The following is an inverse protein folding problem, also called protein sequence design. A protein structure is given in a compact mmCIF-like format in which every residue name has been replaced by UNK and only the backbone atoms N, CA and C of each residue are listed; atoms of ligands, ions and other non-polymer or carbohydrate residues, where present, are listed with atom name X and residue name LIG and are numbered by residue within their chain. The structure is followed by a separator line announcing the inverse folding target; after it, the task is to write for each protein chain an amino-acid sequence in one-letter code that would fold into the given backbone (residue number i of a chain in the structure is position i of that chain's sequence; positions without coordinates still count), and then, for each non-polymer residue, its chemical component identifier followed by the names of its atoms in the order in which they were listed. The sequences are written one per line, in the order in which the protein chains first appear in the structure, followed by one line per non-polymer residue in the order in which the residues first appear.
data_IF_304375302700
#
_entry.id   IF_304375302700
#
_cell.length_a   1.000
_cell.length_b   1.000
_cell.length_c   1.000
_cell.angle_alpha   90.00
_cell.angle_beta   90.00
_cell.angle_gamma   90.00
#
_symmetry.space_group_name_H-M   'P 1'
#
loop_
_entity.id
_entity.type
_entity.pdbx_description
1 polymer ?
#
# COMPACT_ATOMS: atom_id res chain seq x y z
N UNK A 1 -8.54 -7.36 28.76
CA UNK A 1 -7.51 -7.29 27.61
C UNK A 1 -7.96 -5.95 27.55
N UNK A 2 -6.70 -4.58 27.53
CA UNK A 2 -6.51 -3.62 27.81
C UNK A 2 -6.43 -3.22 26.15
N UNK A 3 -7.14 -2.09 26.00
CA UNK A 3 -7.35 -1.26 24.05
C UNK A 3 -5.86 -0.79 24.20
N UNK A 4 -5.09 -0.47 25.04
CA UNK A 4 -3.43 -0.20 25.07
C UNK A 4 -2.96 -1.17 24.09
N UNK A 5 -2.96 -2.64 24.42
CA UNK A 5 -2.56 -4.06 23.99
C UNK A 5 -3.02 -4.19 22.72
N UNK A 6 -4.15 -4.16 22.38
CA UNK A 6 -4.87 -4.05 20.88
C UNK A 6 -3.92 -3.76 20.22
N UNK A 7 -4.07 -2.09 20.38
CA UNK A 7 -3.24 -0.87 19.72
C UNK A 7 -2.11 -1.22 19.27
N UNK A 8 -1.64 -2.16 20.45
CA UNK A 8 0.16 -2.19 20.05
C UNK A 8 -0.14 -3.49 19.40
N UNK A 9 -0.73 -4.19 19.34
CA UNK A 9 -0.77 -5.86 18.10
C UNK A 9 -1.14 -5.73 17.33
N UNK A 10 -1.81 -4.64 16.75
CA UNK A 10 -2.48 -4.06 15.20
C UNK A 10 -1.15 -3.39 14.66
N UNK A 11 -0.18 -2.47 15.75
CA UNK A 11 1.03 -1.74 15.39
C UNK A 11 1.90 -2.72 14.85
N UNK A 12 1.79 -4.37 15.15
CA UNK A 12 2.82 -5.35 15.36
C UNK A 12 2.69 -5.80 13.85
N UNK A 13 1.40 -5.85 13.68
CA UNK A 13 0.99 -6.76 12.32
C UNK A 13 0.75 -5.83 11.54
N UNK A 14 0.99 -4.46 11.30
CA UNK A 14 1.25 -3.67 10.39
C UNK A 14 2.54 -3.71 9.76
N UNK A 15 3.60 -3.64 11.04
CA UNK A 15 4.98 -4.21 11.02
C UNK A 15 5.15 -5.78 10.10
N UNK A 16 4.55 -6.27 10.34
CA UNK A 16 4.49 -7.65 10.04
C UNK A 16 4.24 -7.94 8.14
N UNK A 17 2.96 -7.29 7.78
CA UNK A 17 2.56 -6.88 6.82
C UNK A 17 3.28 -6.28 5.78
N UNK A 18 3.57 -4.76 6.36
CA UNK A 18 4.92 -4.11 5.76
C UNK A 18 5.54 -5.12 4.91
N UNK A 19 6.79 -5.97 6.25
CA UNK A 19 8.08 -7.03 5.44
C UNK A 19 7.46 -8.09 4.60
N UNK A 20 6.57 -8.60 5.02
CA UNK A 20 5.96 -9.46 3.85
C UNK A 20 5.59 -8.84 2.44
N UNK A 21 5.27 -8.00 2.48
CA UNK A 21 4.80 -6.81 0.96
C UNK A 21 6.40 -6.89 0.46
N UNK A 22 6.99 -6.33 1.35
CA UNK A 22 8.98 -6.16 0.86
C UNK A 22 9.46 -7.32 0.29
N UNK A 23 8.98 -8.78 1.27
CA UNK A 23 9.34 -10.07 0.25
C UNK A 23 8.91 -10.75 -0.70
N UNK A 24 7.47 -10.22 -0.62
CA UNK A 24 6.58 -10.63 -2.18
C UNK A 24 7.25 -9.90 -3.21
N UNK A 25 7.63 -8.61 -3.28
CA UNK A 25 7.83 -7.51 -4.21
C UNK A 25 9.57 -7.86 -4.36
N UNK A 26 9.97 -8.22 -3.34
CA UNK A 26 11.56 -8.30 -3.63
C UNK A 26 11.55 -9.90 -4.29
N UNK A 27 10.83 -10.49 -3.80
CA UNK A 27 11.18 -12.36 -4.70
C UNK A 27 10.45 -12.67 -5.95
N UNK A 28 9.64 -11.91 -6.10
CA UNK A 28 8.92 -11.93 -7.92
C UNK A 28 10.42 -10.91 -8.49
N UNK A 29 10.81 -9.86 -7.91
CA UNK A 29 11.69 -9.24 -8.90
C UNK A 29 12.65 -9.98 -9.24
N UNK A 30 13.46 -10.51 -8.15
CA UNK A 30 14.71 -11.19 -7.97
C UNK A 30 14.64 -12.46 -8.83
N UNK A 31 12.92 -13.22 -8.92
CA UNK A 31 12.95 -14.39 -9.81
C UNK A 31 12.86 -14.13 -10.86
N UNK A 32 11.87 -13.15 -11.33
CA UNK A 32 12.08 -12.77 -12.67
C UNK A 32 13.24 -12.74 -13.90
N UNK A 33 14.03 -11.61 -12.91
CA UNK A 33 15.51 -11.42 -13.17
C UNK A 33 16.84 -12.25 -13.17
N UNK A 34 16.53 -13.67 -12.66
CA UNK A 34 16.85 -14.71 -12.43
C UNK A 34 16.52 -15.67 -13.68
N UNK A 35 15.39 -15.37 -13.91
CA UNK A 35 15.23 -16.42 -14.73
C UNK A 35 15.40 -16.11 -16.14
N UNK A 36 15.52 -14.91 -16.49
CA UNK A 36 16.04 -13.99 -17.34
C UNK A 36 14.52 -14.66 -18.75
N UNK A 37 13.56 -14.46 -18.74
CA UNK A 37 12.46 -14.66 -19.55
C UNK A 37 12.16 -13.66 -20.34
N UNK A 38 12.35 -13.28 -21.50
CA UNK A 38 11.82 -12.00 -22.27
C UNK A 38 10.91 -11.55 -22.57
N UNK A 39 9.43 -12.55 -21.50
CA UNK A 39 8.39 -11.85 -21.64
C UNK A 39 7.74 -11.50 -20.20
N UNK A 40 8.55 -12.36 -19.49
CA UNK A 40 7.96 -11.51 -18.15
C UNK A 40 9.06 -10.53 -17.66
N UNK A 41 10.85 -10.67 -17.79
CA UNK A 41 11.46 -9.16 -17.70
C UNK A 41 10.94 -7.90 -18.51
N UNK A 42 10.16 -7.71 -19.65
CA UNK A 42 9.82 -6.97 -20.26
C UNK A 42 9.02 -6.22 -19.53
N UNK A 43 8.21 -6.73 -18.23
CA UNK A 43 6.65 -6.15 -17.28
C UNK A 43 7.50 -4.83 -16.48
N UNK A 44 8.93 -5.28 -16.29
CA UNK A 44 9.50 -4.60 -15.44
C UNK A 44 10.47 -3.53 -16.54
N UNK A 45 11.03 -3.90 -17.48
CA UNK A 45 11.66 -2.82 -18.32
C UNK A 45 10.57 -1.41 -18.73
N UNK A 46 9.15 -2.44 -19.10
CA UNK A 46 8.70 -0.87 -19.23
C UNK A 46 8.39 0.25 -18.13
N UNK A 47 8.91 -0.56 -17.33
CA UNK A 47 8.66 0.53 -15.70
C UNK A 47 9.93 1.36 -15.64
N UNK A 48 11.42 0.54 -15.85
CA UNK A 48 12.26 1.00 -15.43
C UNK A 48 12.84 2.07 -16.73
N UNK A 49 12.60 1.84 -18.45
CA UNK A 49 13.43 2.38 -19.11
C UNK A 49 12.63 2.70 -20.56
N UNK A 50 12.76 3.82 -20.77
CA UNK A 50 12.49 4.07 -22.29
C UNK A 50 13.06 3.67 -23.75
N UNK A 51 11.95 4.08 -24.69
CA UNK A 51 12.67 3.27 -25.64
C UNK A 51 14.33 3.61 -25.96
N UNK A 52 14.20 4.65 -25.79
CA UNK A 52 15.41 5.34 -26.36
C UNK A 52 16.58 5.18 -25.46
N UNK A 53 16.31 4.15 -24.23
CA UNK A 53 17.64 3.60 -23.44
C UNK A 53 17.64 4.62 -22.06
N UNK A 54 16.89 5.70 -21.88
CA UNK A 54 16.74 6.72 -20.66
C UNK A 54 16.03 6.12 -19.63
N UNK A 55 15.91 6.54 -18.45
CA UNK A 55 15.13 6.51 -17.58
C UNK A 55 13.54 7.32 -17.60
N UNK A 56 12.74 5.92 -16.87
CA UNK A 56 11.17 6.38 -16.98
C UNK A 56 10.96 7.04 -15.78
N UNK A 57 9.63 8.10 -15.97
CA UNK A 57 9.11 8.65 -15.04
C UNK A 57 8.50 7.71 -14.24
N UNK A 58 8.52 6.12 -14.14
CA UNK A 58 7.95 4.99 -13.38
C UNK A 58 9.27 4.80 -12.68
N UNK A 59 10.27 5.02 -12.90
CA UNK A 59 11.69 4.72 -12.14
C UNK A 59 11.48 5.31 -10.91
N UNK A 60 10.93 6.94 -10.67
CA UNK A 60 11.13 7.69 -10.01
C UNK A 60 10.00 6.77 -8.63
N UNK A 61 9.18 6.73 -9.66
CA UNK A 61 7.69 5.76 -8.33
C UNK A 61 8.09 4.64 -7.89
N UNK A 62 8.96 3.48 -8.64
CA UNK A 62 9.54 2.46 -8.44
C UNK A 62 10.16 2.42 -7.14
N UNK A 63 11.38 3.85 -7.24
CA UNK A 63 12.34 4.48 -6.23
C UNK A 63 11.36 4.79 -4.90
N UNK A 64 10.39 5.11 -5.31
CA UNK A 64 9.24 6.23 -4.35
C UNK A 64 8.60 5.17 -3.65
N UNK A 65 8.07 3.65 -3.81
CA UNK A 65 7.89 2.79 -3.78
C UNK A 65 8.86 2.02 -2.43
N UNK A 66 9.90 1.85 -3.01
CA UNK A 66 11.05 1.29 -1.77
C UNK A 66 11.29 2.17 -0.52
N UNK A 67 11.17 2.79 -0.66
CA UNK A 67 12.02 3.91 0.66
C UNK A 67 10.32 4.29 0.97
N UNK A 68 9.15 4.98 0.47
CA UNK A 68 7.86 5.44 1.40
C UNK A 68 6.97 4.08 1.67
N UNK A 69 6.66 3.28 0.73
CA UNK A 69 6.16 2.01 1.16
C UNK A 69 6.67 1.21 1.98
N UNK A 70 8.05 0.86 2.03
CA UNK A 70 8.64 0.13 2.55
C UNK A 70 9.49 0.73 4.07
N UNK A 71 10.74 0.98 3.58
CA UNK A 71 11.81 1.85 4.45
C UNK A 71 11.02 2.90 5.87
N UNK A 72 10.38 3.42 4.93
CA UNK A 72 9.96 4.57 6.00
C UNK A 72 8.53 4.22 6.97
N UNK A 73 8.08 3.42 6.63
CA UNK A 73 7.11 3.10 7.76
C UNK A 73 7.91 1.59 8.65
N UNK A 74 8.66 1.07 8.01
CA UNK A 74 9.49 0.02 8.71
C UNK A 74 10.18 0.43 10.08
N UNK A 75 11.09 1.49 9.22
CA UNK A 75 11.84 2.40 10.69
C UNK A 75 10.79 2.79 11.58
N UNK A 76 9.74 3.47 11.35
CA UNK A 76 8.23 4.39 12.01
C UNK A 76 8.15 3.30 13.27
N UNK A 77 8.08 1.95 12.46
CA UNK A 77 7.17 0.82 13.80
C UNK A 77 8.34 0.21 14.37
N UNK A 78 9.62 0.17 13.79
CA UNK A 78 10.48 -0.77 14.85
C UNK A 78 10.18 0.38 16.27
N UNK A 79 10.07 1.47 16.53
CA UNK A 79 9.89 2.59 17.40
C UNK A 79 9.07 2.08 18.02
N UNK A 80 8.89 1.85 19.68
CA UNK A 80 8.08 1.26 20.79
C UNK A 80 6.82 2.79 20.73
N UNK A 81 7.46 3.89 20.96
CA UNK A 81 6.78 5.18 20.73
C UNK A 81 5.77 5.24 19.55
N UNK A 82 6.32 4.84 18.64
CA UNK A 82 5.36 5.16 17.60
C UNK A 82 4.00 3.77 17.87
N UNK A 83 4.47 2.80 18.21
CA UNK A 83 3.03 1.42 18.04
C UNK A 83 2.41 2.23 19.23
N UNK A 84 2.88 2.46 20.54
CA UNK A 84 1.94 3.10 21.70
C UNK A 84 1.06 4.26 21.74
N UNK A 85 1.47 5.26 20.92
CA UNK A 85 0.80 6.65 20.87
C UNK A 85 0.21 6.86 19.42
N UNK A 86 -1.53 6.70 19.88
CA UNK A 86 -2.37 6.24 18.98
C UNK A 86 -2.71 7.15 17.43
N UNK A 87 -2.59 8.88 17.97
CA UNK A 87 -2.37 9.26 16.76
C UNK A 87 -0.54 8.96 15.47
N UNK A 88 0.28 8.52 16.54
CA UNK A 88 1.24 8.00 15.52
C UNK A 88 0.83 7.05 14.39
N UNK A 89 0.44 5.93 14.99
CA UNK A 89 0.20 4.26 14.75
C UNK A 89 -0.92 4.79 13.17
N UNK A 90 -1.92 5.82 13.36
CA UNK A 90 -2.57 6.42 12.48
C UNK A 90 -2.19 7.06 11.41
N UNK A 91 -1.55 7.86 11.74
CA UNK A 91 -0.40 8.56 10.96
C UNK A 91 0.50 7.87 9.85
N UNK A 92 0.97 6.32 10.46
CA UNK A 92 2.04 5.65 9.76
C UNK A 92 0.35 5.10 9.09
N UNK A 93 -0.26 4.52 9.11
CA UNK A 93 -1.30 3.49 8.57
C UNK A 93 -1.87 4.69 7.36
N UNK A 94 -1.78 5.66 7.28
CA UNK A 94 -2.97 6.59 6.41
C UNK A 94 -1.54 6.73 5.34
N UNK A 95 -0.25 6.84 5.85
CA UNK A 95 0.83 6.79 5.33
C UNK A 95 1.31 5.80 4.28
N UNK A 96 1.02 4.44 4.89
CA UNK A 96 0.76 3.16 4.22
C UNK A 96 -0.06 2.63 3.03
N UNK A 97 -1.32 3.12 4.02
CA UNK A 97 -2.66 3.40 2.88
C UNK A 97 -2.49 4.18 1.52
N UNK A 98 -2.03 5.41 1.34
CA UNK A 98 -1.63 6.22 0.63
C UNK A 98 -0.42 5.56 -0.36
N UNK A 99 0.32 5.03 0.09
CA UNK A 99 1.53 4.36 -0.62
C UNK A 99 1.06 3.17 -1.24
N UNK A 100 0.38 2.19 -0.59
CA UNK A 100 -0.43 1.15 -1.46
C UNK A 100 -1.20 1.28 -2.36
N UNK A 101 -2.28 2.91 -2.34
CA UNK A 101 -2.92 2.85 -3.12
C UNK A 101 -1.56 3.54 -4.70
N UNK A 102 -0.68 4.20 -4.67
CA UNK A 102 0.62 4.02 -5.58
C UNK A 102 0.82 2.81 -5.74
N UNK A 103 1.26 1.99 -5.39
CA UNK A 103 1.91 0.36 -5.69
C UNK A 103 0.60 -0.05 -6.64
N UNK A 104 -0.58 0.15 -6.26
CA UNK A 104 -1.89 -0.31 -7.17
C UNK A 104 -1.46 0.41 -8.34
N UNK A 105 -1.32 1.21 -8.64
CA UNK A 105 -1.16 2.28 -9.62
C UNK A 105 -0.01 2.12 -10.64
N UNK A 106 1.16 1.94 -9.78
CA UNK A 106 1.92 1.36 -10.56
C UNK A 106 1.99 -0.09 -11.44
N UNK A 107 1.11 -1.02 -10.51
CA UNK A 107 1.29 -2.40 -10.73
C UNK A 107 0.10 -2.45 -11.97
N UNK A 108 -0.98 -0.84 -12.27
CA UNK A 108 -2.09 -1.54 -13.15
C UNK A 108 -1.69 -0.60 -14.63
N UNK A 109 -1.40 0.59 -14.39
CA UNK A 109 -1.24 2.25 -15.32
C UNK A 109 -0.21 1.41 -15.66
N UNK A 110 0.85 1.58 -15.97
CA UNK A 110 2.07 0.93 -16.96
C UNK A 110 2.25 -0.10 -18.26
N UNK A 111 1.32 0.76 -19.03
CA UNK A 111 0.95 -0.29 -20.96
C UNK A 111 1.78 0.01 -21.87
N UNK A 112 1.74 -1.23 -22.58
CA UNK A 112 2.12 -0.80 -23.85
C UNK A 112 1.43 0.13 -24.86
N UNK A 113 1.42 1.45 -25.00
CA UNK A 113 1.02 2.37 -26.27
C UNK A 113 1.71 1.67 -27.16
N UNK A 114 0.53 1.13 -28.24
CA UNK A 114 1.08 0.54 -29.83
C UNK A 114 0.97 1.74 -30.55
N UNK A 115 1.50 2.60 -30.86
CA UNK A 115 1.31 3.97 -31.95
C UNK A 115 1.70 2.95 -33.35
N UNK A 116 0.67 3.33 -34.22
CA UNK A 116 0.56 2.91 -35.20
C UNK A 116 1.82 3.41 -36.14
N UNK A 117 1.33 4.70 -36.27
CA UNK A 117 2.78 5.64 -36.89
C UNK A 117 4.25 5.74 -36.85
N UNK A 118 4.45 4.79 -35.88
CA UNK A 118 5.97 4.90 -35.63
C UNK A 118 7.34 3.69 -35.45
N UNK A 119 6.83 2.60 -36.51
CA UNK A 119 8.34 1.72 -36.57
C UNK A 119 7.77 0.84 -35.68
N UNK A 120 8.59 0.07 -35.00
CA UNK A 120 8.45 -1.15 -34.08
C UNK A 120 9.12 -0.50 -32.67
N UNK A 121 8.63 0.57 -32.59
CA UNK A 121 8.88 1.20 -31.36
C UNK A 121 7.51 0.92 -30.75
N UNK A 122 7.30 1.23 -29.31
CA UNK A 122 6.04 0.78 -27.87
C UNK A 122 6.90 2.29 -27.33
N UNK A 123 5.78 3.18 -26.67
CA UNK A 123 5.69 4.29 -25.98
C UNK A 123 4.74 3.58 -25.31
N UNK A 124 5.97 4.33 -23.91
CA UNK A 124 5.24 3.79 -22.22
C UNK A 124 4.60 4.66 -21.63
N UNK A 125 2.99 4.81 -21.56
CA UNK A 125 2.52 5.79 -20.80
C UNK A 125 3.09 6.70 -19.74
N UNK A 126 3.50 7.41 -19.32
CA UNK A 126 4.05 8.42 -18.37
C UNK A 126 3.31 8.29 -17.58
N UNK A 127 3.88 8.22 -15.85
CA UNK A 127 2.97 9.11 -14.96
C UNK A 127 1.99 10.39 -15.00
N UNK A 128 0.92 9.89 -15.15
CA UNK A 128 0.03 10.86 -14.80
C UNK A 128 -1.05 10.40 -14.21
N UNK A 129 -1.86 11.38 -13.59
CA UNK A 129 -3.07 11.12 -12.22
C UNK A 129 -3.78 11.81 -13.52
N UNK A 130 -5.19 10.94 -13.85
CA UNK A 130 -6.06 11.34 -14.44
C UNK A 130 -6.91 11.90 -13.46
N UNK A 131 -7.94 12.79 -13.54
CA UNK A 131 -9.49 13.77 -12.51
C UNK A 131 -10.48 11.98 -12.43
N UNK A 132 -10.21 11.24 -13.93
CA UNK A 132 -10.98 9.84 -13.58
C UNK A 132 -10.50 8.93 -12.76
N UNK A 133 -9.20 8.89 -12.46
CA UNK A 133 -8.72 7.71 -11.32
C UNK A 133 -9.07 8.47 -10.01
N UNK A 134 -8.87 9.58 -9.91
CA UNK A 134 -9.33 10.49 -8.97
C UNK A 134 -10.99 10.26 -8.21
N UNK A 135 -11.80 10.04 -9.11
CA UNK A 135 -13.13 10.04 -9.24
C UNK A 135 -13.65 8.50 -9.07
N UNK A 136 -13.10 7.82 -10.03
CA UNK A 136 -12.78 6.27 -9.28
C UNK A 136 -12.51 5.78 -7.78
N UNK A 137 -11.47 6.21 -7.43
CA UNK A 137 -11.21 6.36 -6.15
C UNK A 137 -11.96 6.62 -5.12
N UNK A 138 -12.53 7.95 -5.49
CA UNK A 138 -13.20 8.65 -4.19
C UNK A 138 -15.15 7.68 -4.14
N UNK A 139 -15.07 7.47 -5.58
CA UNK A 139 -16.90 7.02 -5.92
C UNK A 139 -16.89 5.93 -4.58
N UNK A 140 -15.53 4.43 -5.60
CA UNK A 140 -15.72 3.47 -4.88
C UNK A 140 -15.40 3.13 -3.23
N UNK A 141 -14.42 3.87 -3.10
CA UNK A 141 -13.84 4.93 -1.65
C UNK A 141 -15.37 4.67 -1.32
N UNK A 142 -16.19 5.95 -1.36
CA UNK A 142 -16.87 6.26 -0.76
C UNK A 142 -18.16 5.09 -0.55
N UNK A 143 -18.57 4.11 -1.66
CA UNK A 143 -19.74 3.13 -1.67
C UNK A 143 -19.23 2.26 -0.09
N UNK A 144 -17.62 2.08 -0.03
CA UNK A 144 -17.06 1.26 0.95
C UNK A 144 -17.28 1.72 2.04
N UNK A 145 -17.01 3.05 2.42
CA UNK A 145 -17.03 3.69 3.69
C UNK A 145 -18.71 3.84 4.14
N UNK A 146 -19.69 3.96 3.30
CA UNK A 146 -21.02 3.40 3.30
C UNK A 146 -21.15 2.37 4.04
N UNK A 147 -21.26 1.39 2.80
CA UNK A 147 -21.47 -0.20 3.39
C UNK A 147 -21.00 -0.46 4.87
N UNK A 148 -19.27 0.16 5.21
CA UNK A 148 -19.01 -0.34 6.34
C UNK A 148 -19.59 0.68 7.83
N UNK A 149 -19.95 1.45 7.52
CA UNK A 149 -21.22 2.41 8.68
C UNK A 149 -22.05 2.02 8.71
N UNK A 150 -23.31 1.59 7.43
CA UNK A 150 -24.42 0.88 7.52
C UNK A 150 -23.82 -0.30 8.10
N UNK A 151 -22.95 -1.44 7.97
CA UNK A 151 -23.07 -2.40 8.94
C UNK A 151 -22.43 -2.11 10.53
N UNK A 152 -21.59 -0.94 10.61
CA UNK A 152 -21.38 -1.20 12.17
C UNK A 152 -22.40 -0.54 12.92
N UNK A 153 -23.69 0.46 12.30
CA UNK A 153 -24.89 0.82 12.87
C UNK A 153 -25.64 -0.09 13.35
N UNK A 154 -25.35 -1.51 12.80
CA UNK A 154 -26.59 -2.69 12.75
C UNK A 154 -26.12 -3.69 14.14
N UNK A 155 -24.07 -3.18 14.27
CA UNK A 155 -23.51 -4.02 15.17
C UNK A 155 -23.39 -3.44 16.44
N UNK A 156 -23.69 -3.98 17.89
CA UNK A 156 -23.54 -3.55 18.87
C UNK A 156 -21.89 -3.39 18.93
N UNK A 157 -20.97 -1.79 18.96
CA UNK A 157 -19.07 -1.82 19.34
C UNK A 157 -18.67 -2.48 20.26
N UNK A 158 -19.66 -2.45 21.41
CA UNK A 158 -19.14 -2.82 22.90
C UNK A 158 -19.78 -4.00 23.08
N UNK A 159 -19.20 -4.87 23.47
CA UNK A 159 -19.73 -6.24 23.91
C UNK A 159 -20.14 -6.31 25.24
N UNK A 160 -21.86 -5.58 25.29
CA UNK A 160 -22.47 -5.10 26.63
C UNK A 160 -22.80 -6.45 27.34
N UNK A 161 -22.29 -7.70 26.76
CA UNK A 161 -22.96 -8.81 27.67
C UNK A 161 -21.22 -9.82 28.25
N UNK A 162 -20.45 -9.07 27.87
CA UNK A 162 -19.11 -9.54 28.70
C UNK A 162 -18.79 -8.95 30.00
N UNK A 163 -18.53 -9.86 31.02
CA UNK A 163 -18.77 -10.25 32.63
C UNK A 163 -17.61 -9.17 33.25
N UNK A 164 -16.45 -9.33 32.15
CA UNK A 164 -15.06 -8.80 32.78
C UNK A 164 -15.19 -7.11 31.71
N UNK A 165 -16.35 -6.48 31.61
CA UNK A 165 -16.34 -5.32 31.19
C UNK A 165 -15.53 -4.26 31.81
N UNK A 166 -16.59 -4.21 33.35
CA UNK A 166 -16.68 -3.34 34.24
C UNK A 166 -14.71 -3.34 34.70
N UNK A 167 -14.12 -4.70 35.21
CA UNK A 167 -12.77 -4.94 34.78
C UNK A 167 -12.26 -4.08 33.93
N UNK A 168 -12.37 -3.96 32.39
CA UNK A 168 -11.58 -3.76 31.82
C UNK A 168 -11.39 -2.33 31.90
N UNK A 169 -12.77 -1.39 31.88
CA UNK A 169 -12.82 0.03 32.15
C UNK A 169 -11.79 0.60 32.97
N UNK A 170 -11.97 -0.37 34.59
CA UNK A 170 -11.11 0.19 35.25
C UNK A 170 -9.81 0.19 35.82
N UNK A 171 -9.28 -0.90 34.89
CA UNK A 171 -8.10 -1.36 34.51
C UNK A 171 -7.01 0.03 34.36
N UNK A 172 -6.39 0.43 34.73
CA UNK A 172 -5.21 1.56 34.95
C UNK A 172 -4.21 0.87 34.99
N UNK A 173 -3.13 0.82 34.38
CA UNK A 173 -1.83 0.63 34.36
C UNK A 173 -0.72 2.14 34.90
#
# INVERSE_FOLDING_TARGET
MCIRDSRYDIACMMLAFTVFWAYISFSQYFLIYSANIPEETFWYNIREKNFDGGLNSWWWVSMGLIFGHFLTPFLLLLWYKTKVVIWRTVGVSIWILAFHLLDLYWNIIPGKLVTPDHGPGYIVRQFSVSIYDLSALVGIGGICIFAMCRSMKKAEPIPVRDPNILTSINYTE
#
